data_IF_930740411354
#
_entry.id   IF_930740411354
#
_cell.length_a   1.000
_cell.length_b   1.000
_cell.length_c   1.000
_cell.angle_alpha   90.00
_cell.angle_beta   90.00
_cell.angle_gamma   90.00
#
_symmetry.space_group_name_H-M   'P 1'
#
loop_
_entity.id
_entity.type
_entity.pdbx_description
1 polymer ?
#
# COMPACT_ATOMS: atom_id res chain seq x y z
N UNK A 1 -17.32 38.80 2.63
CA UNK A 1 -16.36 38.40 2.17
C UNK A 1 -16.89 36.93 1.81
N UNK A 2 -17.34 36.64 0.37
CA UNK A 2 -17.98 35.60 0.16
C UNK A 2 -17.22 34.36 -0.72
N UNK A 3 -17.16 33.16 0.22
CA UNK A 3 -16.57 32.26 0.56
C UNK A 3 -17.51 31.63 -1.19
N UNK A 4 -16.71 31.66 -2.06
CA UNK A 4 -16.66 30.76 -3.56
C UNK A 4 -16.42 29.02 -3.27
N UNK A 5 -17.80 28.54 -3.11
CA UNK A 5 -17.76 27.01 -3.23
C UNK A 5 -17.18 26.25 -4.03
N UNK A 6 -16.02 25.79 -3.82
CA UNK A 6 -14.83 24.77 -5.00
C UNK A 6 -15.93 23.85 -5.51
N UNK A 7 -16.42 23.40 -6.26
CA UNK A 7 -17.25 22.47 -6.63
C UNK A 7 -16.35 21.74 -7.49
N UNK A 8 -16.05 20.36 -6.59
CA UNK A 8 -14.55 19.38 -7.28
C UNK A 8 -15.55 18.16 -7.91
N UNK A 9 -14.99 17.84 -9.21
CA UNK A 9 -15.30 16.42 -10.09
C UNK A 9 -15.86 15.45 -9.03
N UNK A 10 -16.64 15.05 -8.94
CA UNK A 10 -17.10 13.51 -8.53
C UNK A 10 -16.40 12.62 -9.02
N UNK A 11 -15.11 12.07 -8.20
CA UNK A 11 -14.16 10.60 -8.42
C UNK A 11 -15.39 9.59 -9.36
N UNK A 12 -14.62 9.65 -10.94
CA UNK A 12 -15.48 8.73 -11.97
C UNK A 12 -15.32 7.21 -11.42
N UNK A 13 -15.64 6.02 -11.77
CA UNK A 13 -15.63 4.83 -11.27
C UNK A 13 -14.23 4.78 -12.32
N UNK A 14 -13.39 3.82 -11.44
CA UNK A 14 -11.87 2.83 -11.59
C UNK A 14 -12.45 2.25 -13.09
N UNK A 15 -13.55 1.06 -13.18
CA UNK A 15 -13.63 0.77 -14.05
C UNK A 15 -15.24 0.44 -14.78
N UNK A 16 -15.55 0.28 -16.22
CA UNK A 16 -16.68 0.21 -16.41
C UNK A 16 -17.63 -1.24 -15.85
N UNK A 17 -18.90 -1.65 -15.93
CA UNK A 17 -19.60 -2.74 -15.25
C UNK A 17 -18.93 -3.85 -16.12
N UNK A 18 -19.13 -3.64 -17.52
CA UNK A 18 -18.61 -4.68 -18.51
C UNK A 18 -16.98 -4.94 -18.28
N UNK A 19 -16.32 -3.88 -18.42
CA UNK A 19 -14.69 -4.48 -17.96
C UNK A 19 -14.44 -5.20 -16.81
N UNK A 20 -14.96 -5.05 -15.47
CA UNK A 20 -15.35 -5.35 -14.23
C UNK A 20 -15.25 -6.99 -14.43
N UNK A 21 -16.47 -7.49 -15.03
CA UNK A 21 -16.90 -8.29 -15.21
C UNK A 21 -16.02 -9.06 -16.46
N UNK A 22 -15.31 -8.87 -17.03
CA UNK A 22 -13.76 -9.27 -18.08
C UNK A 22 -13.34 -9.47 -17.39
N UNK A 23 -12.88 -8.73 -16.17
CA UNK A 23 -11.25 -9.05 -15.80
C UNK A 23 -11.39 -10.14 -14.58
N UNK A 24 -13.19 -10.19 -13.88
CA UNK A 24 -13.64 -11.46 -13.15
C UNK A 24 -13.56 -13.03 -13.98
N UNK A 25 -14.14 -13.08 -15.42
CA UNK A 25 -13.76 -14.08 -16.35
C UNK A 25 -12.75 -14.25 -16.75
N UNK A 26 -11.63 -13.56 -16.77
CA UNK A 26 -10.17 -13.46 -17.43
C UNK A 26 -9.76 -14.17 -16.19
N UNK A 27 -9.73 -14.20 -14.89
CA UNK A 27 -9.40 -14.67 -13.64
C UNK A 27 -9.77 -16.50 -13.74
N UNK A 28 -11.08 -16.50 -13.46
CA UNK A 28 -11.57 -17.85 -13.16
C UNK A 28 -11.61 -19.00 -14.78
N UNK A 29 -11.09 -17.83 -15.83
CA UNK A 29 -10.80 -18.85 -16.96
C UNK A 29 -9.20 -19.22 -16.68
N UNK A 30 -8.22 -18.59 -16.22
CA UNK A 30 -7.11 -18.78 -15.40
C UNK A 30 -6.51 -19.89 -14.13
N UNK A 31 -7.56 -19.72 -13.66
CA UNK A 31 -7.67 -20.56 -12.50
C UNK A 31 -8.41 -21.80 -12.70
N UNK A 32 -9.27 -22.43 -13.92
CA UNK A 32 -9.92 -22.97 -13.82
C UNK A 32 -8.81 -23.92 -15.50
N UNK A 33 -8.19 -23.02 -16.33
CA UNK A 33 -7.39 -23.66 -17.58
C UNK A 33 -5.95 -23.86 -17.02
N UNK A 34 -5.53 -23.50 -15.93
CA UNK A 34 -4.05 -23.48 -15.82
C UNK A 34 -4.42 -25.04 -14.68
N UNK A 35 -5.11 -25.89 -14.20
CA UNK A 35 -5.04 -27.11 -13.57
C UNK A 35 -5.68 -28.07 -14.26
N UNK A 36 -6.49 -27.55 -15.39
CA UNK A 36 -6.89 -28.50 -16.77
C UNK A 36 -6.05 -28.84 -17.43
N UNK A 37 -5.20 -28.16 -17.98
CA UNK A 37 -4.18 -28.19 -18.37
C UNK A 37 -3.08 -29.40 -18.01
N UNK A 38 -2.66 -29.16 -16.88
CA UNK A 38 -2.01 -29.97 -15.71
C UNK A 38 -2.48 -31.01 -16.08
N UNK A 39 -3.93 -31.66 -15.59
CA UNK A 39 -4.54 -32.68 -15.70
C UNK A 39 -5.11 -33.58 -16.94
N UNK A 40 -5.63 -32.69 -18.04
CA UNK A 40 -6.57 -33.46 -19.29
C UNK A 40 -5.01 -33.47 -20.50
N UNK A 41 -4.12 -32.89 -20.19
CA UNK A 41 -3.38 -33.12 -21.33
C UNK A 41 -2.04 -33.53 -20.98
N UNK A 42 -1.54 -35.05 -22.05
CA UNK A 42 -0.24 -35.56 -21.89
C UNK A 42 0.91 -34.79 -21.59
N UNK A 43 1.78 -35.83 -20.57
CA UNK A 43 3.22 -35.00 -20.70
C UNK A 43 4.23 -34.69 -22.26
N UNK A 44 3.76 -35.55 -23.04
CA UNK A 44 5.08 -34.95 -23.94
C UNK A 44 4.55 -33.85 -24.64
N UNK A 45 3.19 -33.16 -24.40
CA UNK A 45 2.47 -32.22 -25.46
C UNK A 45 2.82 -30.80 -25.01
N UNK A 46 3.24 -30.09 -26.18
CA UNK A 46 3.88 -28.75 -25.77
C UNK A 46 2.45 -27.79 -24.72
N UNK A 47 1.26 -27.96 -24.73
CA UNK A 47 0.26 -27.42 -23.95
C UNK A 47 0.65 -28.35 -22.68
N UNK A 48 0.99 -29.40 -22.11
CA UNK A 48 1.40 -29.38 -20.24
C UNK A 48 1.81 -29.09 -19.76
N UNK A 49 0.87 -28.48 -18.76
CA UNK A 49 1.30 -27.44 -17.34
C UNK A 49 1.99 -27.99 -16.32
N UNK A 50 3.45 -28.33 -16.43
CA UNK A 50 3.70 -29.07 -15.11
C UNK A 50 3.61 -28.51 -13.97
N UNK A 51 3.10 -29.13 -12.71
CA UNK A 51 2.91 -28.91 -11.48
C UNK A 51 3.56 -27.64 -10.76
N UNK A 52 5.08 -27.54 -11.29
CA UNK A 52 5.67 -26.25 -11.00
C UNK A 52 5.00 -25.20 -11.27
N UNK A 53 4.96 -25.22 -12.75
CA UNK A 53 4.21 -24.05 -13.03
C UNK A 53 3.01 -23.61 -12.96
N UNK A 54 1.89 -24.69 -12.52
CA UNK A 54 0.84 -24.41 -11.82
C UNK A 54 0.98 -23.77 -10.15
N UNK A 55 2.15 -24.03 -9.87
CA UNK A 55 2.66 -23.36 -8.47
C UNK A 55 2.99 -22.48 -8.15
N UNK A 56 4.31 -21.98 -9.62
CA UNK A 56 4.73 -20.72 -9.89
C UNK A 56 3.58 -19.74 -9.94
N UNK A 57 2.51 -19.93 -11.20
CA UNK A 57 1.93 -19.04 -11.14
C UNK A 57 0.76 -18.87 -9.80
N UNK A 58 0.62 -19.78 -9.05
CA UNK A 58 -0.35 -19.26 -8.21
C UNK A 58 0.02 -18.27 -7.21
N UNK A 59 1.59 -18.59 -6.83
CA UNK A 59 2.78 -17.44 -6.40
C UNK A 59 2.70 -16.08 -7.31
N UNK A 60 2.65 -16.08 -8.54
CA UNK A 60 2.83 -14.83 -8.96
C UNK A 60 1.26 -13.98 -9.13
N UNK A 61 0.33 -14.87 -9.03
CA UNK A 61 -1.40 -14.31 -8.69
C UNK A 61 -1.47 -13.69 -7.25
N UNK A 62 -0.75 -14.57 -6.28
CA UNK A 62 -0.60 -13.84 -4.77
C UNK A 62 -0.07 -12.55 -4.82
N UNK A 63 0.96 -12.46 -4.94
CA UNK A 63 1.79 -11.13 -5.57
C UNK A 63 1.11 -10.04 -6.37
N UNK A 64 0.75 -10.24 -7.32
CA UNK A 64 -0.32 -9.46 -8.03
C UNK A 64 -1.41 -8.92 -7.61
N UNK A 65 -2.25 -9.83 -6.35
CA UNK A 65 -3.47 -9.25 -5.90
C UNK A 65 -2.93 -8.42 -4.49
N UNK A 66 -1.66 -8.83 -3.86
CA UNK A 66 -1.14 -7.74 -2.94
C UNK A 66 -0.74 -6.32 -3.71
N UNK A 67 -0.33 -6.26 -4.93
CA UNK A 67 -0.14 -5.30 -5.90
C UNK A 67 -0.80 -4.09 -6.14
N UNK A 68 -2.26 -5.06 -6.59
CA UNK A 68 -3.17 -4.61 -7.21
C UNK A 68 -3.71 -3.82 -6.04
N UNK A 69 -4.01 -4.45 -4.60
CA UNK A 69 -4.54 -3.78 -3.66
C UNK A 69 -3.88 -2.57 -3.03
N UNK A 70 -2.40 -2.49 -3.56
CA UNK A 70 -1.66 -0.89 -3.05
C UNK A 70 -1.95 0.18 -3.95
N UNK A 71 -2.01 -0.49 -5.29
CA UNK A 71 -2.32 0.97 -6.61
C UNK A 71 -3.81 1.04 -6.52
N UNK A 72 -4.85 0.51 -5.35
CA UNK A 72 -6.01 0.91 -5.36
C UNK A 72 -5.87 1.71 -4.03
N UNK A 73 -5.08 1.30 -3.52
CA UNK A 73 -5.10 2.42 -1.37
C UNK A 73 -4.63 3.52 -2.49
N UNK A 74 -2.96 3.36 -3.23
CA UNK A 74 -2.70 4.85 -3.37
C UNK A 74 -3.00 5.54 -4.68
N UNK A 75 -3.22 4.14 -5.52
CA UNK A 75 -3.45 5.18 -7.16
C UNK A 75 -5.13 5.72 -7.16
N UNK A 76 -5.70 4.67 -6.91
CA UNK A 76 -6.94 5.31 -7.06
C UNK A 76 -8.26 6.13 -5.65
N UNK A 77 -7.56 5.76 -4.43
CA UNK A 77 -7.85 6.56 -3.08
C UNK A 77 -7.66 7.23 -3.06
N UNK A 78 -5.90 7.53 -3.50
CA UNK A 78 -5.40 8.78 -2.97
C UNK A 78 -4.74 8.54 -1.56
N UNK A 79 -5.09 7.08 -0.85
CA UNK A 79 -4.86 7.66 0.49
C UNK A 79 -3.63 6.51 0.79
N UNK A 80 -2.63 7.58 1.97
CA UNK A 80 -1.42 7.12 2.07
C UNK A 80 -1.33 5.62 2.50
N UNK A 81 -0.43 4.63 2.56
CA UNK A 81 -0.90 2.84 2.46
C UNK A 81 -0.15 2.89 4.02
N UNK A 82 -0.51 2.32 5.04
CA UNK A 82 -0.05 2.45 6.25
C UNK A 82 1.48 2.43 6.37
N UNK A 83 1.94 1.31 5.61
CA UNK A 83 3.36 1.49 5.39
C UNK A 83 4.05 2.87 5.25
N UNK A 84 3.86 3.71 4.27
CA UNK A 84 4.06 4.75 4.04
C UNK A 84 3.52 5.76 5.18
N UNK A 85 2.30 5.86 5.91
CA UNK A 85 1.66 6.51 6.87
C UNK A 85 3.11 6.37 8.23
N UNK A 86 3.69 5.02 8.49
CA UNK A 86 4.42 4.89 9.49
C UNK A 86 5.54 5.18 9.45
N UNK A 87 6.79 5.59 8.17
CA UNK A 87 7.81 6.32 7.84
C UNK A 87 7.67 7.71 7.99
N UNK A 88 6.04 8.43 7.41
CA UNK A 88 5.87 9.60 7.61
C UNK A 88 5.78 9.86 9.10
N UNK A 89 5.27 9.24 9.77
CA UNK A 89 5.22 9.57 11.33
C UNK A 89 6.67 9.36 12.22
N UNK A 90 7.14 8.53 11.62
CA UNK A 90 8.68 7.93 12.65
C UNK A 90 9.39 9.26 12.05
N UNK A 91 9.44 9.80 10.20
CA UNK A 91 9.86 11.29 10.21
C UNK A 91 9.65 11.99 10.85
N UNK A 92 8.55 12.38 10.56
CA UNK A 92 7.85 13.59 11.56
C UNK A 92 8.02 13.53 12.84
N UNK A 93 8.59 12.54 13.75
CA UNK A 93 8.42 12.65 15.08
C UNK A 93 10.22 12.34 15.33
N UNK A 94 11.16 12.56 14.65
CA UNK A 94 12.43 12.45 14.52
C UNK A 94 12.82 13.92 14.49
N UNK A 95 12.37 14.75 13.26
CA UNK A 95 12.44 15.84 12.70
C UNK A 95 11.45 16.87 14.41
N UNK A 96 10.58 16.62 14.43
CA UNK A 96 10.06 17.21 15.78
C UNK A 96 10.67 17.52 17.07
N UNK A 97 11.25 16.23 17.34
CA UNK A 97 12.19 15.65 18.25
C UNK A 97 13.68 16.67 18.25
N UNK A 98 13.87 16.57 16.92
CA UNK A 98 15.41 17.59 16.96
C UNK A 98 15.06 18.76 17.02
N UNK A 99 14.09 19.53 16.45
CA UNK A 99 13.40 21.02 16.62
C UNK A 99 13.56 21.63 18.25
N UNK A 100 13.11 20.32 18.32
CA UNK A 100 12.51 20.93 19.98
C UNK A 100 13.61 20.61 21.01
N UNK A 101 15.38 19.62 20.23
CA UNK A 101 16.71 19.51 20.55
C UNK A 101 17.42 20.60 20.70
N UNK A 102 16.66 21.58 19.07
CA UNK A 102 17.47 22.75 19.08
C UNK A 102 17.33 24.04 19.32
N UNK A 103 16.36 24.10 20.52
CA UNK A 103 15.60 25.30 21.14
C UNK A 103 16.59 25.32 22.45
N UNK A 104 17.20 23.88 23.13
CA UNK A 104 18.16 23.76 24.06
C UNK A 104 17.74 24.83 25.32
N UNK A 105 19.12 25.64 24.87
CA UNK A 105 19.05 26.18 26.81
C UNK A 105 18.09 27.63 26.41
N UNK A 106 17.95 27.84 25.18
CA UNK A 106 16.49 28.68 24.77
C UNK A 106 15.30 28.27 25.61
N UNK A 107 15.06 27.32 25.80
CA UNK A 107 13.66 26.70 26.17
C UNK A 107 13.43 27.28 27.74
N UNK A 108 12.57 26.44 28.09
CA UNK A 108 12.05 26.93 29.41
C UNK A 108 12.54 26.65 30.63
N UNK A 109 13.62 25.57 30.09
CA UNK A 109 13.93 24.48 31.38
C UNK A 109 15.75 24.59 30.97
N UNK A 110 15.76 25.32 29.74
CA UNK A 110 17.39 25.76 29.91
C UNK A 110 17.91 24.43 29.70
N UNK A 111 17.89 23.24 29.24
CA UNK A 111 18.80 21.61 29.17
C UNK A 111 18.49 21.74 27.86
N UNK A 112 19.83 21.01 27.48
CA UNK A 112 19.99 20.07 26.23
C UNK A 112 19.01 19.38 25.84
N UNK A 113 17.95 18.39 26.53
CA UNK A 113 16.91 17.78 26.30
C UNK A 113 15.91 18.74 26.20
N UNK A 114 14.58 17.88 25.46
CA UNK A 114 13.59 18.53 25.34
C UNK A 114 12.62 18.90 26.42
N UNK A 115 12.18 20.29 26.40
CA UNK A 115 11.40 20.80 27.75
C UNK A 115 10.81 19.65 28.16
N UNK A 116 9.48 18.70 27.21
CA UNK A 116 8.60 17.96 28.16
C UNK A 116 9.37 16.56 28.28
N UNK A 117 10.31 16.50 27.87
CA UNK A 117 11.35 15.45 28.89
C UNK A 117 11.81 15.38 30.11
N UNK A 118 12.14 16.69 30.31
CA UNK A 118 12.68 17.33 31.67
C UNK A 118 11.26 18.02 32.58
N UNK A 119 10.24 17.91 31.87
CA UNK A 119 9.05 17.97 32.42
C UNK A 119 8.69 16.67 33.12
N UNK A 120 9.03 15.87 32.43
CA UNK A 120 9.03 14.15 32.88
C UNK A 120 9.49 13.78 34.00
N UNK A 121 10.70 14.55 34.58
CA UNK A 121 11.97 14.17 35.49
C UNK A 121 12.62 13.35 34.78
N UNK A 122 12.66 13.59 33.54
CA UNK A 122 13.93 12.82 33.39
C UNK A 122 15.38 13.57 33.22
N UNK A 123 16.51 12.59 33.81
CA UNK A 123 17.47 13.00 34.58
C UNK A 123 18.57 12.29 32.96
N UNK A 124 19.73 12.82 33.14
CA UNK A 124 20.91 12.36 31.67
C UNK A 124 21.06 11.10 32.43
#
# INVERSE_FOLDING_TARGET
MIAASVSLPAPGPLLTRGAFSGVMVALLVVCAVAPALNLLVPEGSVFHLSDYMVGLLGKIMCYAICALAMDLIWGYTGILSLGHGLFFALGGYVMGMYLMRQIGLDGNYKSELPDFMVFLDWKE
#
